data_IF_876725729019
#
_entry.id   IF_876725729019
#
_cell.length_a   1.000
_cell.length_b   1.000
_cell.length_c   1.000
_cell.angle_alpha   90.00
_cell.angle_beta   90.00
_cell.angle_gamma   90.00
#
_symmetry.space_group_name_H-M   'P 1'
#
loop_
_entity.id
_entity.type
_entity.pdbx_description
1 polymer ?
#
# COMPACT_ATOMS: atom_id res chain seq x y z
N UNK A 1 6.36 11.38 1.78
CA UNK A 1 6.35 12.91 1.97
C UNK A 1 5.99 13.36 0.65
N UNK A 2 5.49 14.61 0.90
CA UNK A 2 5.17 15.46 -0.33
C UNK A 2 6.25 16.74 -0.45
N UNK A 3 6.25 17.20 -1.81
CA UNK A 3 7.45 18.03 -1.86
C UNK A 3 6.49 19.20 -2.45
N UNK A 4 5.91 20.55 -2.10
CA UNK A 4 5.93 21.71 -2.54
C UNK A 4 6.96 22.13 -3.75
N UNK A 5 6.31 22.38 -5.20
CA UNK A 5 7.28 22.55 -5.93
C UNK A 5 7.59 23.82 -6.25
N UNK A 6 6.31 24.82 -5.57
CA UNK A 6 6.63 26.57 -5.43
C UNK A 6 7.84 26.61 -4.43
N UNK A 7 7.60 26.09 -3.91
CA UNK A 7 8.42 26.50 -2.18
C UNK A 7 10.33 25.31 -2.17
N UNK A 8 10.00 24.51 -3.17
CA UNK A 8 10.80 23.00 -2.76
C UNK A 8 11.38 22.70 -1.95
N UNK A 9 9.77 22.84 -0.60
CA UNK A 9 10.54 22.30 0.73
C UNK A 9 8.97 21.43 0.91
N UNK A 10 9.34 20.41 2.14
CA UNK A 10 8.08 19.33 2.29
C UNK A 10 7.09 19.92 3.00
N UNK A 11 6.44 20.11 2.28
CA UNK A 11 4.88 20.89 2.47
C UNK A 11 4.14 19.53 3.55
N UNK A 12 4.43 18.58 3.51
CA UNK A 12 3.67 17.39 4.10
C UNK A 12 3.97 15.85 4.59
N UNK A 13 4.14 15.24 5.34
CA UNK A 13 4.43 13.96 5.98
C UNK A 13 3.00 12.71 6.31
N UNK A 14 2.80 12.19 5.75
CA UNK A 14 1.97 11.24 6.27
C UNK A 14 2.74 9.96 6.84
N UNK A 15 2.37 9.12 7.61
CA UNK A 15 2.80 7.62 8.07
C UNK A 15 1.75 6.79 7.64
N UNK A 16 2.53 5.52 7.32
CA UNK A 16 1.84 4.39 6.37
C UNK A 16 1.88 3.68 7.66
N UNK A 17 0.43 3.55 8.48
CA UNK A 17 0.04 2.17 9.23
C UNK A 17 0.04 0.68 8.15
N UNK A 18 0.23 -0.10 9.61
CA UNK A 18 0.02 -1.50 9.25
C UNK A 18 0.83 -1.74 8.09
N UNK A 19 2.47 -1.30 7.81
CA UNK A 19 2.75 -1.43 7.04
C UNK A 19 4.56 -1.60 8.05
N UNK A 20 5.28 -2.38 6.96
CA UNK A 20 6.92 -2.62 7.45
C UNK A 20 7.28 -2.57 5.92
N UNK A 21 8.66 -1.84 6.20
CA UNK A 21 9.49 -1.34 4.93
C UNK A 21 8.69 -1.45 3.53
N UNK A 22 8.35 0.24 3.56
CA UNK A 22 7.26 0.66 2.84
C UNK A 22 8.78 0.41 1.41
N UNK A 23 7.82 0.01 0.21
CA UNK A 23 9.22 -0.19 -0.83
C UNK A 23 8.44 0.40 -2.33
N UNK A 24 6.44 -0.42 -2.45
CA UNK A 24 6.18 -0.21 -3.46
C UNK A 24 6.10 1.36 -3.70
N UNK A 25 6.84 2.64 -3.63
CA UNK A 25 6.36 3.93 -3.68
C UNK A 25 8.01 4.72 -3.76
N UNK A 26 7.01 6.07 -4.27
CA UNK A 26 6.22 6.82 -4.89
C UNK A 26 5.73 6.04 -6.34
N UNK A 27 4.08 5.80 -6.47
CA UNK A 27 4.02 5.46 -7.65
C UNK A 27 2.46 6.36 -7.93
N UNK A 28 2.24 6.92 -8.83
CA UNK A 28 0.95 8.07 -9.02
C UNK A 28 -0.26 7.17 -10.11
N UNK A 29 -1.65 7.14 -9.62
CA UNK A 29 -2.55 6.81 -10.85
C UNK A 29 -2.03 7.95 -11.93
N UNK A 30 -2.54 7.61 -12.91
CA UNK A 30 -2.41 8.56 -14.43
C UNK A 30 -2.79 9.93 -13.95
N UNK A 31 -4.05 10.21 -13.38
CA UNK A 31 -4.55 11.58 -12.95
C UNK A 31 -4.09 12.21 -11.57
N UNK A 32 -3.03 11.68 -10.71
CA UNK A 32 -2.85 12.22 -9.54
C UNK A 32 -3.97 11.65 -8.52
N UNK A 33 -4.68 11.01 -8.64
CA UNK A 33 -5.80 10.55 -7.60
C UNK A 33 -5.17 9.38 -6.56
N UNK A 34 -4.49 9.07 -6.48
CA UNK A 34 -3.36 8.06 -5.56
C UNK A 34 -2.41 8.45 -5.88
N UNK A 35 -1.64 8.39 -4.60
CA UNK A 35 -0.36 7.51 -4.74
C UNK A 35 -0.44 6.66 -3.93
N UNK A 36 0.50 5.38 -4.16
CA UNK A 36 -0.06 4.41 -3.21
C UNK A 36 1.47 4.19 -2.69
N UNK A 37 1.42 2.70 -1.64
CA UNK A 37 2.28 2.45 -0.86
C UNK A 37 1.67 0.75 -0.21
N UNK A 38 2.86 0.48 -0.89
CA UNK A 38 3.59 -1.17 -0.49
C UNK A 38 3.56 -1.66 0.99
N UNK A 39 3.71 -2.91 1.72
CA UNK A 39 4.15 -3.55 2.61
C UNK A 39 5.14 -4.55 1.89
N UNK A 40 6.89 -4.47 2.20
CA UNK A 40 7.53 -5.48 1.82
C UNK A 40 7.80 -6.17 2.79
N UNK A 41 7.82 -5.74 3.96
CA UNK A 41 7.81 -6.94 4.98
C UNK A 41 6.89 -7.18 6.06
N UNK A 42 5.85 -8.22 5.68
CA UNK A 42 4.62 -8.17 6.83
C UNK A 42 4.96 -7.86 7.78
N UNK A 43 3.94 -7.38 8.37
CA UNK A 43 3.50 -7.03 9.71
C UNK A 43 2.39 -7.81 10.36
N UNK A 44 2.30 -8.26 11.96
CA UNK A 44 1.47 -8.94 12.73
C UNK A 44 0.03 -8.18 12.35
N UNK A 45 -1.19 -8.97 12.08
CA UNK A 45 -2.38 -8.36 11.67
C UNK A 45 -3.55 -8.95 12.50
N UNK A 46 -4.61 -8.40 13.19
CA UNK A 46 -4.32 -7.19 13.91
C UNK A 46 -3.23 -7.11 14.36
N UNK A 47 -2.32 -6.29 15.05
CA UNK A 47 -1.20 -5.79 15.41
C UNK A 47 -1.24 -6.26 16.60
N UNK A 48 -0.50 -7.43 17.20
CA UNK A 48 -0.10 -7.77 18.22
C UNK A 48 1.52 -8.33 18.61
N UNK A 49 1.86 -9.01 19.56
CA UNK A 49 2.63 -9.59 19.64
C UNK A 49 2.81 -10.85 19.32
N UNK A 50 3.57 -11.64 18.64
CA UNK A 50 3.24 -12.79 18.08
C UNK A 50 5.01 -13.44 17.58
N UNK A 51 5.04 -14.64 17.75
CA UNK A 51 6.33 -15.06 17.38
C UNK A 51 6.15 -14.75 15.64
N UNK A 52 7.75 -14.29 15.12
CA UNK A 52 7.82 -14.79 13.99
C UNK A 52 8.02 -16.43 13.71
N UNK A 53 7.75 -17.11 14.10
CA UNK A 53 7.50 -18.42 13.28
C UNK A 53 6.16 -18.71 13.13
N UNK A 54 5.50 -17.45 13.24
CA UNK A 54 3.87 -17.61 13.05
C UNK A 54 3.69 -16.53 11.55
N UNK A 55 4.60 -16.79 10.66
CA UNK A 55 4.69 -15.66 9.68
C UNK A 55 3.82 -15.68 8.86
N UNK A 56 3.58 -16.64 8.35
CA UNK A 56 2.42 -17.33 6.94
C UNK A 56 0.78 -16.94 7.73
N UNK A 57 0.82 -17.33 9.00
CA UNK A 57 -0.11 -17.01 9.80
C UNK A 57 -0.86 -16.00 10.00
N UNK A 58 -0.10 -15.12 10.65
CA UNK A 58 -0.52 -14.14 11.69
C UNK A 58 0.31 -12.52 11.03
N UNK A 59 1.03 -12.92 10.11
CA UNK A 59 1.90 -11.62 9.20
C UNK A 59 0.44 -11.26 8.14
N UNK A 60 0.60 -10.07 7.75
CA UNK A 60 -0.37 -9.50 6.53
C UNK A 60 0.35 -9.18 5.42
N UNK A 61 0.60 -8.22 4.36
CA UNK A 61 0.64 -7.22 3.89
C UNK A 61 -0.47 -6.36 3.15
N UNK A 62 0.33 -5.16 3.52
CA UNK A 62 -1.00 -3.97 3.23
C UNK A 62 -0.57 -3.00 1.76
N UNK A 63 -1.62 -3.06 0.97
CA UNK A 63 -1.34 -2.37 0.03
C UNK A 63 -2.25 -0.73 -0.02
N UNK A 64 -1.71 0.68 0.34
CA UNK A 64 -2.38 1.70 0.42
C UNK A 64 -2.29 2.76 -0.32
N UNK A 65 -3.56 3.09 -0.50
CA UNK A 65 -3.77 4.07 -1.73
C UNK A 65 -4.39 5.19 -1.02
N UNK A 66 -3.13 6.39 -1.17
CA UNK A 66 -3.20 7.18 0.03
C UNK A 66 -3.68 8.41 -1.17
N UNK A 67 -5.04 9.20 -1.15
CA UNK A 67 -5.83 10.12 -2.07
C UNK A 67 -4.83 11.04 -2.05
N UNK A 68 -4.88 12.34 -3.18
CA UNK A 68 -4.12 12.94 -3.04
C UNK A 68 -5.53 14.21 -3.36
N UNK A 69 -5.54 15.40 -2.69
CA UNK A 69 -6.62 16.41 -3.28
C UNK A 69 -5.94 16.84 -4.56
N UNK A 70 -7.08 17.61 -5.16
CA UNK A 70 -6.45 17.96 -7.00
C UNK A 70 -6.29 19.72 -6.71
N UNK A 71 -7.01 20.28 -5.37
CA UNK A 71 -7.17 21.62 -5.20
C UNK A 71 -5.55 22.06 -4.35
N UNK A 72 -5.66 21.28 -3.37
CA UNK A 72 -4.18 21.55 -2.10
C UNK A 72 -3.16 20.59 -2.80
N UNK A 73 -3.22 19.48 -2.77
CA UNK A 73 -2.27 18.14 -3.29
C UNK A 73 -2.22 17.66 -1.68
N UNK A 74 -3.31 17.92 -0.76
CA UNK A 74 -2.97 17.29 0.50
C UNK A 74 -3.40 15.63 0.63
N UNK A 75 -2.48 15.29 1.13
CA UNK A 75 -2.83 13.64 1.65
C UNK A 75 -4.00 13.31 2.45
N UNK A 76 -4.58 11.72 2.04
CA UNK A 76 -5.15 11.48 3.31
C UNK A 76 -5.29 9.76 2.81
N UNK A 77 -5.22 8.94 3.61
CA UNK A 77 -5.66 7.40 3.47
C UNK A 77 -6.73 7.45 3.25
N UNK A 78 -7.02 6.71 2.13
CA UNK A 78 -8.52 6.58 1.68
C UNK A 78 -8.88 4.68 1.89
N UNK A 79 -7.89 4.11 1.49
CA UNK A 79 -7.92 2.53 2.07
C UNK A 79 -6.99 1.79 2.21
N UNK A 80 -6.73 0.83 2.38
CA UNK A 80 -6.22 -0.28 2.38
C UNK A 80 -6.81 -1.29 2.02
N UNK A 81 -5.54 -2.56 1.37
CA UNK A 81 -6.27 -3.85 0.83
C UNK A 81 -5.41 -4.58 1.70
N UNK A 82 -5.83 -5.31 2.34
CA UNK A 82 -5.68 -6.50 3.23
C UNK A 82 -4.76 -7.91 2.18
N UNK A 83 -3.72 -8.44 2.15
CA UNK A 83 -3.56 -9.26 1.58
C UNK A 83 -2.40 -10.69 2.77
N UNK A 84 -2.11 -11.19 1.77
CA UNK A 84 -1.26 -12.62 2.13
C UNK A 84 0.27 -11.81 2.61
N UNK A 85 1.11 -11.99 2.93
CA UNK A 85 2.33 -11.41 3.57
C UNK A 85 3.51 -11.88 2.96
N UNK A 86 3.46 -11.55 1.02
CA UNK A 86 4.43 -11.23 0.25
C UNK A 86 4.98 -10.61 0.68
N UNK A 87 5.89 -10.21 -0.03
CA UNK A 87 7.07 -9.12 -0.11
C UNK A 87 6.63 -8.62 -1.33
N UNK A 88 5.99 -7.52 -0.58
CA UNK A 88 5.40 -6.41 -2.17
C UNK A 88 6.27 -5.37 -2.45
N UNK A 89 7.05 -5.61 -3.81
CA UNK A 89 8.04 -5.14 -3.92
C UNK A 89 8.25 -4.02 -4.32
N UNK A 90 7.81 -3.33 -5.99
CA UNK A 90 7.63 -2.40 -6.64
C UNK A 90 6.02 -2.71 -6.92
N UNK A 91 5.69 -0.72 -7.26
CA UNK A 91 4.49 -0.75 -8.28
C UNK A 91 4.51 -0.13 -8.95
N UNK A 92 3.38 0.22 -10.74
CA UNK A 92 3.17 1.16 -10.91
C UNK A 92 1.51 0.97 -11.85
N UNK A 93 1.31 2.11 -11.68
CA UNK A 93 -0.64 2.49 -11.74
C UNK A 93 -0.52 2.65 -13.35
N UNK A 94 -1.66 1.89 -13.90
CA UNK A 94 -1.97 2.01 -15.28
C UNK A 94 -2.65 3.24 -15.68
N UNK A 95 -2.34 3.20 -17.20
CA UNK A 95 -2.73 4.84 -17.99
C UNK A 95 -3.31 4.66 -19.15
N UNK A 96 -4.12 5.18 -19.62
CA UNK A 96 -5.13 5.05 -21.02
C UNK A 96 -5.82 3.52 -20.66
N UNK A 97 -5.20 2.39 -21.64
CA UNK A 97 -6.17 1.63 -21.49
C UNK A 97 -6.17 0.40 -20.23
N UNK A 98 -5.28 1.05 -19.38
CA UNK A 98 -5.13 0.22 -17.93
C UNK A 98 -5.31 1.30 -16.76
N UNK A 99 -5.69 2.10 -16.79
CA UNK A 99 -6.97 3.22 -16.33
C UNK A 99 -7.72 2.40 -14.87
N UNK A 100 -7.50 2.78 -13.97
CA UNK A 100 -8.06 1.87 -12.66
C UNK A 100 -7.62 1.04 -12.43
N UNK A 101 -6.45 0.68 -12.84
CA UNK A 101 -5.52 -0.83 -12.43
C UNK A 101 -3.86 -0.12 -11.60
N UNK A 102 -4.05 -0.60 -10.37
CA UNK A 102 -2.48 -0.64 -10.07
C UNK A 102 -1.62 -1.81 -9.49
N UNK A 103 -0.69 -2.24 -10.22
CA UNK A 103 0.06 -3.23 -10.18
C UNK A 103 1.20 -3.51 -9.33
N UNK A 104 1.71 -4.53 -8.24
CA UNK A 104 2.24 -4.51 -7.38
C UNK A 104 3.23 -5.71 -7.69
N UNK A 105 4.66 -5.80 -7.56
CA UNK A 105 5.42 -7.16 -7.55
C UNK A 105 5.19 -7.74 -6.48
N UNK A 106 5.43 -9.08 -6.33
CA UNK A 106 5.48 -9.79 -5.12
C UNK A 106 6.95 -10.69 -5.33
N UNK A 107 7.55 -11.13 -4.20
CA UNK A 107 8.66 -12.00 -4.10
C UNK A 107 8.27 -12.55 -3.24
N UNK A 108 9.09 -13.86 -2.48
CA UNK A 108 8.39 -14.39 -1.54
C UNK A 108 7.08 -14.56 -1.09
N UNK A 109 6.80 -15.56 -1.82
CA UNK A 109 4.99 -15.55 -2.28
C UNK A 109 5.09 -16.96 -1.36
N UNK A 110 6.17 -17.62 -0.85
CA UNK A 110 6.56 -18.78 0.07
C UNK A 110 6.09 -18.35 1.69
N UNK A 111 6.24 -17.22 1.79
CA UNK A 111 6.00 -16.66 3.19
C UNK A 111 7.09 -16.91 4.49
N UNK A 112 8.37 -16.59 3.74
CA UNK A 112 9.80 -17.09 4.75
C UNK A 112 9.86 -15.41 4.90
N UNK A 113 10.67 -16.28 6.91
CA UNK A 113 10.94 -15.07 7.20
C UNK A 113 12.79 -14.49 8.06
N UNK A 114 13.20 -16.16 7.34
CA UNK A 114 14.35 -16.23 7.67
C UNK A 114 15.38 -16.93 6.69
N UNK A 115 16.04 -16.46 6.45
CA UNK A 115 17.77 -17.19 5.69
C UNK A 115 17.17 -16.32 4.12
N UNK A 116 16.21 -15.30 3.82
CA UNK A 116 15.69 -14.90 2.78
C UNK A 116 16.17 -15.40 1.34
N UNK A 117 17.27 -15.45 0.97
CA UNK A 117 18.17 -15.70 0.12
C UNK A 117 18.41 -17.43 -0.17
N UNK A 118 17.73 -18.04 0.84
CA UNK A 118 17.66 -19.38 0.67
C UNK A 118 16.21 -19.80 0.53
N UNK A 119 15.22 -18.96 1.01
CA UNK A 119 14.22 -19.92 1.65
C UNK A 119 13.18 -18.84 0.67
N UNK A 120 13.21 -17.63 0.43
CA UNK A 120 12.29 -16.69 -0.69
C UNK A 120 12.40 -16.67 -2.12
N UNK A 121 12.60 -18.08 -2.96
CA UNK A 121 12.48 -18.17 -4.07
C UNK A 121 12.35 -19.55 -4.74
N UNK A 122 11.97 -20.57 -3.95
CA UNK A 122 11.40 -21.89 -4.11
C UNK A 122 10.24 -22.33 -4.92
N UNK A 123 9.34 -21.12 -5.07
CA UNK A 123 8.79 -21.32 -6.13
C UNK A 123 9.42 -20.89 -7.53
N UNK A 124 8.78 -21.26 -8.45
CA UNK A 124 8.90 -21.18 -10.08
C UNK A 124 8.29 -19.67 -10.24
N UNK A 125 7.18 -19.38 -9.82
CA UNK A 125 6.56 -17.98 -10.10
C UNK A 125 5.88 -17.74 -8.87
N UNK A 126 5.97 -16.25 -8.79
CA UNK A 126 5.67 -15.62 -7.51
C UNK A 126 4.07 -14.47 -8.13
N UNK A 127 3.73 -13.37 -7.73
CA UNK A 127 2.69 -13.09 -8.62
C UNK A 127 2.99 -11.70 -8.72
N UNK A 128 2.45 -11.26 -9.78
CA UNK A 128 1.91 -9.42 -9.85
C UNK A 128 0.44 -9.36 -9.16
N UNK A 129 0.29 -8.71 -8.25
CA UNK A 129 -1.02 -7.99 -7.45
C UNK A 129 -1.57 -7.23 -8.32
N UNK A 130 -2.49 -7.66 -9.25
CA UNK A 130 -3.21 -6.39 -10.63
C UNK A 130 -4.48 -5.81 -9.34
N UNK A 131 -4.68 -4.73 -8.69
CA UNK A 131 -5.52 -4.33 -8.05
C UNK A 131 -6.38 -3.25 -9.02
N UNK A 132 -7.93 -3.26 -9.07
CA UNK A 132 -8.64 -2.72 -9.75
C UNK A 132 -9.16 -1.16 -8.67
N UNK A 133 -8.72 -0.12 -8.73
CA UNK A 133 -8.57 0.71 -7.31
C UNK A 133 -10.08 1.57 -8.12
N UNK A 134 -10.36 1.37 -9.07
CA UNK A 134 -12.01 1.93 -9.15
C UNK A 134 -12.84 1.53 -8.83
N UNK A 135 -12.83 -0.32 -8.50
CA UNK A 135 -13.65 -1.10 -8.14
C UNK A 135 -13.82 -0.79 -6.38
N UNK A 136 -12.33 -0.99 -6.02
CA UNK A 136 -12.29 -0.43 -4.53
C UNK A 136 -13.23 0.63 -4.04
N UNK A 137 -12.92 2.11 -5.05
CA UNK A 137 -13.75 3.20 -4.86
C UNK A 137 -15.40 3.19 -4.97
N UNK A 138 -15.75 1.94 -5.66
CA UNK A 138 -17.12 1.96 -5.23
C UNK A 138 -17.74 0.73 -4.53
N UNK A 139 -16.93 -0.15 -3.73
CA UNK A 139 -16.92 -1.10 -2.29
C UNK A 139 -17.07 0.23 -1.56
N UNK A 140 -15.85 1.45 -1.07
CA UNK A 140 -16.14 2.02 -0.59
C UNK A 140 -17.32 2.88 -0.16
N UNK A 141 -17.85 3.35 -1.04
CA UNK A 141 -18.55 3.90 -1.56
C UNK A 141 -20.31 3.19 -0.92
N UNK A 142 -20.25 1.87 -0.96
CA UNK A 142 -21.41 0.83 -0.90
C UNK A 142 -20.97 0.70 1.02
N UNK A 143 -20.03 1.17 1.58
CA UNK A 143 -19.48 1.02 2.66
C UNK A 143 -19.32 -0.58 2.82
N UNK A 144 -18.49 -1.17 1.76
CA UNK A 144 -18.13 -2.66 1.91
C UNK A 144 -16.83 -2.77 2.20
N UNK A 145 -16.19 -1.85 3.64
CA UNK A 145 -15.15 -2.17 4.24
C UNK A 145 -14.77 -2.42 5.76
N UNK A 146 -13.69 -2.84 6.35
CA UNK A 146 -13.53 -2.93 7.74
C UNK A 146 -13.43 -1.47 8.32
N UNK A 147 -13.59 -0.87 8.88
CA UNK A 147 -12.32 0.41 9.54
C UNK A 147 -11.95 -0.48 11.15
N UNK A 148 -10.82 0.26 10.88
CA UNK A 148 -9.25 -1.05 11.50
C UNK A 148 -8.74 0.02 12.51
N UNK A 149 -8.32 0.09 13.97
CA UNK A 149 -7.80 0.42 15.08
C UNK A 149 -6.50 0.80 13.98
N UNK A 150 -5.55 1.72 13.81
CA UNK A 150 -4.71 2.05 12.90
C UNK A 150 -4.35 3.07 13.67
N UNK A 151 -2.69 3.34 14.22
CA UNK A 151 -2.27 5.16 14.74
C UNK A 151 -1.10 5.46 13.70
N UNK A 152 -0.86 6.42 13.70
CA UNK A 152 -0.38 6.93 12.46
C UNK A 152 -0.19 8.91 12.85
N UNK A 153 0.63 9.29 12.38
CA UNK A 153 0.44 10.90 12.33
C UNK A 153 0.62 11.71 10.91
N UNK A 154 0.09 12.42 10.97
CA UNK A 154 0.10 13.52 9.77
C UNK A 154 0.29 14.62 9.73
N UNK A 155 1.64 14.92 9.40
CA UNK A 155 2.24 16.43 9.44
C UNK A 155 2.27 16.93 8.64
N UNK A 156 1.58 18.51 8.51
CA UNK A 156 1.71 19.66 7.29
C UNK A 156 2.41 20.60 8.12
N UNK A 157 2.86 21.20 7.09
CA UNK A 157 4.10 22.44 7.13
C UNK A 157 3.01 23.79 6.90
N UNK A 158 3.35 24.85 7.89
CA UNK A 158 2.42 26.22 7.53
C UNK A 158 3.69 27.02 6.67
N UNK A 159 3.98 27.14 5.85
CA UNK A 159 4.33 28.13 5.51
C UNK A 159 4.31 29.79 5.95
N UNK A 160 3.17 29.95 6.25
CA UNK A 160 2.84 31.13 6.85
C UNK A 160 3.24 31.46 8.30
N UNK A 161 3.30 30.35 9.17
CA UNK A 161 4.00 30.69 10.55
C UNK A 161 5.52 29.51 10.59
N UNK A 162 5.83 28.88 9.43
CA UNK A 162 7.37 28.13 9.65
C UNK A 162 6.77 27.06 10.77
N UNK A 163 5.84 26.71 10.60
CA UNK A 163 5.79 25.52 11.59
C UNK A 163 5.28 24.00 11.30
N UNK A 164 5.25 23.32 12.04
CA UNK A 164 4.66 21.98 11.23
C UNK A 164 3.16 21.61 12.20
N UNK A 165 2.03 21.24 11.61
CA UNK A 165 1.15 20.65 13.28
C UNK A 165 1.21 19.12 12.36
N UNK A 166 0.78 18.77 14.03
CA UNK A 166 0.84 17.26 13.61
C UNK A 166 -0.24 16.48 14.18
N UNK A 167 -1.10 15.48 13.32
CA UNK A 167 -2.53 15.71 13.89
C UNK A 167 -2.46 13.94 13.75
N UNK A 168 -2.59 13.56 15.18
CA UNK A 168 -2.81 11.86 15.65
C UNK A 168 -4.41 11.24 14.83
N UNK A 169 -3.93 10.13 14.06
CA UNK A 169 -4.97 9.74 13.42
C UNK A 169 -4.81 7.88 14.10
N UNK A 170 -6.33 7.50 14.10
CA UNK A 170 -6.61 6.24 14.89
C UNK A 170 -6.98 5.18 13.77
N UNK A 171 -7.34 5.13 13.09
CA UNK A 171 -8.12 4.15 12.38
C UNK A 171 -8.02 4.43 10.55
N UNK A 172 -7.77 3.25 9.66
CA UNK A 172 -8.00 3.00 8.08
C UNK A 172 -8.93 1.81 7.80
N UNK A 173 -9.75 2.36 6.77
CA UNK A 173 -10.64 1.59 6.03
C UNK A 173 -9.83 0.34 5.35
N UNK A 174 -10.49 -0.79 5.73
CA UNK A 174 -9.48 -1.68 4.91
C UNK A 174 -10.38 -2.53 3.99
N UNK A 175 -10.03 -3.03 3.19
CA UNK A 175 -10.84 -3.80 2.01
C UNK A 175 -10.55 -5.28 2.20
N UNK A 176 -10.98 -5.89 2.30
CA UNK A 176 -11.03 -7.68 2.38
C UNK A 176 -11.40 -8.32 0.88
N UNK A 177 -10.46 -8.77 0.35
CA UNK A 177 -10.52 -8.92 -0.83
C UNK A 177 -11.28 -10.25 -1.05
N UNK A 178 -11.69 -10.78 0.00
CA UNK A 178 -12.85 -12.11 0.10
C UNK A 178 -14.18 -11.35 -0.20
N UNK A 179 -14.20 -10.46 0.20
CA UNK A 179 -15.44 -9.32 0.50
C UNK A 179 -15.63 -9.00 -0.71
N UNK A 180 -14.81 -8.64 -1.73
CA UNK A 180 -14.93 -7.76 -2.59
C UNK A 180 -14.65 -8.08 -3.76
N UNK A 181 -15.03 -9.44 -4.62
CA UNK A 181 -14.85 -9.98 -5.70
C UNK A 181 -14.81 -8.49 -7.02
N UNK A 182 -13.69 -8.93 -7.55
CA UNK A 182 -12.67 -8.38 -8.80
C UNK A 182 -11.78 -7.64 -8.24
N UNK A 183 -11.49 -7.07 -6.99
CA UNK A 183 -10.61 -6.32 -6.58
C UNK A 183 -9.00 -6.21 -6.70
N UNK A 184 -9.12 -7.48 -6.31
CA UNK A 184 -7.80 -8.06 -6.93
C UNK A 184 -7.15 -9.32 -8.06
N UNK A 185 -6.44 -9.18 -8.60
CA UNK A 185 -5.71 -10.40 -9.44
C UNK A 185 -4.84 -10.82 -9.27
N UNK A 186 -4.29 -12.02 -8.99
CA UNK A 186 -2.84 -12.44 -8.83
C UNK A 186 -2.10 -13.25 -10.18
N UNK A 187 -1.32 -12.26 -11.12
CA UNK A 187 -0.75 -12.77 -12.01
C UNK A 187 0.60 -13.46 -12.11
N UNK A 188 0.36 -14.74 -12.19
CA UNK A 188 1.55 -15.70 -11.66
C UNK A 188 2.74 -15.35 -13.04
N UNK A 189 3.97 -15.11 -12.44
CA UNK A 189 4.90 -14.04 -13.20
C UNK A 189 6.44 -14.95 -12.71
N UNK A 190 7.13 -15.57 -13.38
CA UNK A 190 8.38 -16.39 -13.14
C UNK A 190 9.71 -15.19 -13.34
N UNK A 191 10.50 -14.92 -12.37
CA UNK A 191 10.40 -15.13 -10.93
C UNK A 191 10.63 -14.02 -10.11
N UNK A 192 10.29 -13.87 -8.95
CA UNK A 192 10.68 -13.46 -8.19
C UNK A 192 10.75 -12.17 -8.70
N UNK A 193 9.39 -11.33 -9.19
CA UNK A 193 9.55 -10.01 -10.12
C UNK A 193 10.14 -8.83 -9.28
N UNK A 194 11.01 -8.01 -9.80
CA UNK A 194 10.73 -6.89 -9.21
C UNK A 194 10.45 -5.53 -9.97
N UNK A 195 10.42 -5.15 -11.03
CA UNK A 195 10.15 -3.78 -11.52
C UNK A 195 8.30 -4.40 -12.35
N UNK A 196 7.90 -3.24 -12.42
CA UNK A 196 6.51 -3.67 -13.51
C UNK A 196 6.18 -2.18 -13.90
N UNK A 197 6.73 -2.21 -15.64
CA UNK A 197 6.73 -1.01 -15.71
C UNK A 197 4.96 -0.89 -17.06
N UNK A 198 4.09 -0.38 -16.90
CA UNK A 198 2.89 0.33 -17.69
C UNK A 198 3.23 1.39 -17.91
#
# INVERSE_FOLDING_TARGET
ARIDLTTFETAEIIEIPNSGGNHSSPFTTENTEYVVAGTRFGVPYPQQDVSIDSYAENFKGMLTFIKIDPASGEMSIAFQVLLPAFDYDLAHSGKGNSHGWTFFTSYNTEEKATLLEVNASQHDKDFIAAINWKKAEEFIQQGKFREMPAKYMHNLYDESTHMAASTAMDKVKVLIPEECPGLVYFLPTPKSPHGVDV
#
